data_IF_725226359497
#
_entry.id   IF_725226359497
#
_cell.length_a   1.000
_cell.length_b   1.000
_cell.length_c   1.000
_cell.angle_alpha   90.00
_cell.angle_beta   90.00
_cell.angle_gamma   90.00
#
_symmetry.space_group_name_H-M   'P 1'
#
loop_
_entity.id
_entity.type
_entity.pdbx_description
1 polymer ?
#
# COMPACT_ATOMS: atom_id res chain seq x y z
N UNK A 1 -16.93 6.58 -18.58
CA UNK A 1 -15.95 7.35 -17.81
C UNK A 1 -16.23 6.18 -16.29
N UNK A 2 -14.96 5.55 -15.79
CA UNK A 2 -15.24 5.22 -14.75
C UNK A 2 -15.36 6.40 -13.61
N UNK A 3 -15.88 6.77 -12.57
CA UNK A 3 -16.04 7.59 -11.69
C UNK A 3 -15.00 7.57 -10.84
N UNK A 4 -14.07 8.71 -10.82
CA UNK A 4 -12.42 9.10 -10.22
C UNK A 4 -12.91 9.27 -8.90
N UNK A 5 -13.00 8.00 -8.28
CA UNK A 5 -13.05 8.01 -6.51
C UNK A 5 -11.76 8.84 -5.75
N UNK A 6 -12.51 9.33 -4.80
CA UNK A 6 -10.71 9.64 -4.01
C UNK A 6 -10.68 8.91 -2.75
N UNK A 7 -9.45 8.84 -2.30
CA UNK A 7 -9.35 8.19 -0.45
C UNK A 7 -8.72 9.51 -0.32
N UNK A 8 -8.63 9.92 1.07
CA UNK A 8 -7.49 10.71 2.03
C UNK A 8 -6.83 11.19 0.91
N UNK A 9 -7.90 12.27 -0.22
CA UNK A 9 -7.14 12.87 -0.91
C UNK A 9 -6.23 12.48 -2.30
N UNK A 10 -6.06 10.38 -2.37
CA UNK A 10 -5.46 10.00 -3.65
C UNK A 10 -6.83 9.76 -4.27
N UNK A 11 -6.03 9.67 -5.29
CA UNK A 11 -7.14 8.38 -6.74
C UNK A 11 -7.21 7.00 -6.25
N UNK A 12 -8.53 6.65 -6.03
CA UNK A 12 -8.66 5.75 -5.69
C UNK A 12 -9.68 4.68 -6.36
N UNK A 13 -9.47 3.32 -6.57
CA UNK A 13 -10.96 2.49 -6.88
C UNK A 13 -11.54 1.90 -5.89
N UNK A 14 -12.85 2.42 -5.85
CA UNK A 14 -13.82 0.89 -5.02
C UNK A 14 -14.28 -0.46 -5.60
N UNK A 15 -14.39 -1.21 -5.14
CA UNK A 15 -15.42 -2.23 -5.17
C UNK A 15 -16.13 -2.79 -3.95
N UNK A 16 -17.33 -3.06 -4.08
CA UNK A 16 -18.34 -3.36 -2.67
C UNK A 16 -19.50 -4.93 -3.40
N UNK A 17 -19.36 -4.97 -2.06
CA UNK A 17 -20.51 -6.18 -2.21
C UNK A 17 -21.13 -5.79 -0.93
N UNK A 18 -22.94 -6.69 -0.96
CA UNK A 18 -23.50 -6.82 0.35
C UNK A 18 -22.60 -6.27 2.09
N UNK A 19 -21.05 -6.98 2.20
CA UNK A 19 -20.92 -6.44 3.39
C UNK A 19 -19.41 -6.45 3.17
N UNK A 20 -18.69 -5.93 2.77
CA UNK A 20 -17.61 -5.15 2.40
C UNK A 20 -17.41 -4.34 1.47
N UNK A 21 -16.54 -2.93 1.92
CA UNK A 21 -16.08 -2.33 0.72
C UNK A 21 -14.77 -2.30 0.62
N UNK A 22 -13.95 -2.33 -0.05
CA UNK A 22 -12.56 -2.18 -0.12
C UNK A 22 -12.26 -1.34 -1.72
N UNK A 23 -11.20 -0.30 -0.51
CA UNK A 23 -10.69 0.61 -1.39
C UNK A 23 -9.01 0.64 -1.76
N UNK A 24 -8.73 0.74 -3.68
CA UNK A 24 -7.26 0.29 -3.71
C UNK A 24 -6.32 1.52 -3.93
N UNK A 25 -5.69 2.18 -4.19
CA UNK A 25 -5.13 3.46 -4.66
C UNK A 25 -4.69 3.29 -5.63
N UNK A 26 -4.49 3.99 -6.72
CA UNK A 26 -3.92 3.99 -7.95
C UNK A 26 -2.30 4.33 -7.48
N UNK A 27 -1.82 5.35 -6.91
CA UNK A 27 -0.53 5.36 -6.53
C UNK A 27 0.31 4.13 -5.57
N UNK A 28 1.33 3.06 -5.81
CA UNK A 28 1.65 2.35 -5.23
C UNK A 28 0.69 0.80 -4.48
N UNK A 29 -0.54 0.58 -5.38
CA UNK A 29 -1.53 -0.30 -5.14
C UNK A 29 -2.18 -0.61 -4.21
N UNK A 30 -2.27 0.53 -3.00
CA UNK A 30 -2.07 -0.22 -1.63
C UNK A 30 -3.68 -0.14 -1.63
N UNK A 31 -4.05 -1.34 -1.15
CA UNK A 31 -5.12 -1.89 -0.25
C UNK A 31 -5.79 -0.52 0.64
N UNK A 32 -6.11 0.12 0.84
CA UNK A 32 -5.82 1.44 1.77
C UNK A 32 -7.31 0.89 2.89
N UNK A 33 -8.19 0.02 2.18
CA UNK A 33 -9.92 -0.15 3.31
C UNK A 33 -10.01 -1.47 2.91
N UNK A 34 -10.35 -2.45 3.72
CA UNK A 34 -11.20 -3.00 3.42
C UNK A 34 -12.53 -2.85 4.81
N UNK A 35 -13.21 -2.17 4.16
CA UNK A 35 -14.32 -2.00 5.56
C UNK A 35 -15.73 -3.05 5.74
N UNK A 36 -15.86 -3.67 6.96
CA UNK A 36 -17.21 -4.44 6.96
C UNK A 36 -17.92 -3.39 7.27
N UNK A 37 -18.99 -3.37 5.80
CA UNK A 37 -20.52 -2.25 6.00
C UNK A 37 -21.15 -2.65 7.07
N UNK A 38 -21.10 -2.87 8.24
CA UNK A 38 -22.24 -3.57 8.92
C UNK A 38 -21.86 -2.43 10.35
N UNK A 39 -20.61 -2.12 10.74
CA UNK A 39 -19.32 -1.51 11.55
C UNK A 39 -19.03 -0.75 10.86
N UNK A 40 -18.76 -0.64 9.79
CA UNK A 40 -18.01 0.77 9.32
C UNK A 40 -16.77 0.88 9.57
N UNK A 41 -15.94 -0.80 9.96
CA UNK A 41 -14.64 -0.91 10.95
C UNK A 41 -13.69 -1.44 9.93
N UNK A 42 -12.78 -0.69 9.34
CA UNK A 42 -11.67 -1.48 8.70
C UNK A 42 -10.57 -1.85 9.54
N UNK A 43 -10.11 -3.05 9.17
CA UNK A 43 -8.46 -3.67 10.28
C UNK A 43 -7.31 -2.44 9.81
N UNK A 44 -7.12 -2.01 8.55
CA UNK A 44 -5.97 -1.92 7.71
C UNK A 44 -5.46 -0.31 8.61
N UNK A 45 -4.75 -0.07 8.79
CA UNK A 45 -3.56 1.23 9.81
C UNK A 45 -4.50 2.47 8.14
N UNK A 46 -4.31 3.49 8.65
CA UNK A 46 -4.36 4.85 8.11
C UNK A 46 -2.92 5.91 8.30
N UNK A 47 -2.50 6.33 7.86
CA UNK A 47 -1.33 7.19 8.31
C UNK A 47 -2.16 8.58 9.17
N UNK A 48 -1.23 9.30 10.48
CA UNK A 48 -2.42 10.33 11.12
C UNK A 48 -1.49 11.50 10.07
N UNK A 49 -0.93 11.51 9.43
CA UNK A 49 -0.24 12.33 8.45
C UNK A 49 -0.87 12.43 7.05
N UNK A 50 -0.47 13.88 6.32
CA UNK A 50 -1.66 14.21 4.69
C UNK A 50 -0.78 13.03 3.82
N UNK A 51 -1.25 11.92 3.36
CA UNK A 51 -0.89 11.35 2.14
C UNK A 51 -0.96 11.84 1.09
N UNK A 52 -0.03 11.84 0.16
CA UNK A 52 0.13 12.33 -1.28
C UNK A 52 0.54 11.07 -2.37
N UNK A 53 0.25 11.57 -3.62
CA UNK A 53 0.44 10.40 -5.12
C UNK A 53 2.08 10.02 -4.41
N UNK A 54 2.29 8.83 -4.43
CA UNK A 54 3.86 8.77 -4.84
C UNK A 54 5.11 9.62 -6.05
N UNK A 55 3.99 9.74 -6.91
CA UNK A 55 4.59 10.32 -7.82
C UNK A 55 4.76 12.07 -7.57
N UNK A 56 3.69 12.22 -6.56
CA UNK A 56 4.16 13.68 -6.81
C UNK A 56 4.94 14.21 -5.42
N UNK A 57 5.73 12.85 -4.82
CA UNK A 57 6.60 13.17 -4.16
C UNK A 57 7.88 13.78 -4.30
N UNK A 58 8.42 14.95 -3.91
CA UNK A 58 9.04 15.88 -4.47
C UNK A 58 10.41 16.12 -2.84
N UNK A 59 11.41 15.67 -3.07
CA UNK A 59 12.56 15.78 -1.80
C UNK A 59 12.67 17.32 -1.39
N UNK A 60 12.66 18.14 -2.43
CA UNK A 60 13.38 19.20 -2.28
C UNK A 60 12.14 20.01 -1.15
N UNK A 61 10.46 19.54 -1.37
CA UNK A 61 9.78 20.43 -0.82
C UNK A 61 8.55 19.47 -0.12
N UNK A 62 9.28 18.04 0.05
CA UNK A 62 8.17 17.39 1.10
C UNK A 62 8.94 16.68 1.99
N UNK A 63 9.71 17.78 3.10
CA UNK A 63 10.70 17.08 3.89
C UNK A 63 10.16 16.72 5.25
N UNK A 64 8.58 16.91 5.18
CA UNK A 64 7.58 16.16 6.51
C UNK A 64 7.61 14.90 6.81
N UNK A 65 7.85 14.38 4.61
CA UNK A 65 8.10 12.42 4.93
C UNK A 65 9.26 12.15 5.62
N UNK A 66 10.38 12.97 5.58
CA UNK A 66 11.68 12.63 5.77
C UNK A 66 12.40 13.46 4.31
N UNK A 67 14.03 12.88 4.15
CA UNK A 67 14.84 12.96 3.52
C UNK A 67 15.54 11.45 3.13
N UNK A 68 15.19 10.65 3.46
CA UNK A 68 15.73 9.09 3.04
C UNK A 68 14.65 8.68 2.27
N UNK A 69 16.09 7.06 1.38
CA UNK A 69 14.93 6.34 0.40
C UNK A 69 14.05 5.98 0.73
N UNK A 70 13.46 5.95 1.86
CA UNK A 70 11.92 5.82 2.55
C UNK A 70 11.07 7.01 2.43
N UNK A 71 11.63 8.39 2.36
CA UNK A 71 10.51 9.18 2.50
C UNK A 71 9.16 9.54 1.40
N UNK A 72 9.78 8.77 0.10
CA UNK A 72 8.46 8.76 -1.12
C UNK A 72 7.36 7.65 -0.84
N UNK A 73 7.87 6.91 -0.12
CA UNK A 73 6.80 5.07 0.15
C UNK A 73 6.04 6.05 1.63
N UNK A 74 7.07 7.06 2.58
CA UNK A 74 6.37 7.02 3.83
C UNK A 74 5.06 8.26 2.97
N UNK A 75 5.44 9.31 2.03
CA UNK A 75 4.26 10.29 1.95
C UNK A 75 2.85 9.49 1.49
N UNK A 76 3.01 8.02 0.89
CA UNK A 76 1.94 7.65 0.29
C UNK A 76 1.43 6.09 0.75
N UNK A 77 2.23 5.93 2.25
CA UNK A 77 2.03 4.40 2.06
C UNK A 77 1.06 4.57 3.81
N UNK A 78 -0.24 3.37 3.13
CA UNK A 78 -1.30 3.30 3.74
C UNK A 78 -1.57 1.43 3.62
N UNK A 79 -2.64 0.73 4.87
CA UNK A 79 -3.38 -0.01 4.77
C UNK A 79 -2.09 -1.28 4.65
N UNK A 80 -2.39 -1.92 3.47
CA UNK A 80 -1.71 -3.00 2.80
C UNK A 80 -0.81 -2.78 1.23
N UNK A 81 0.30 -2.93 1.29
CA UNK A 81 1.25 -2.96 0.03
C UNK A 81 2.36 -4.11 -0.68
N UNK A 82 2.45 -4.21 -1.83
CA UNK A 82 3.32 -5.35 -2.41
C UNK A 82 4.54 -4.83 -2.33
N UNK A 83 5.19 -5.32 -1.78
CA UNK A 83 6.53 -4.98 -2.08
C UNK A 83 7.53 -5.97 -2.46
N UNK A 84 7.93 -5.77 -3.49
CA UNK A 84 8.61 -6.73 -4.45
C UNK A 84 10.17 -6.60 -4.62
N UNK A 85 10.91 -7.57 -4.71
CA UNK A 85 12.52 -7.74 -4.37
C UNK A 85 13.28 -6.96 -3.10
N UNK A 86 12.64 -5.41 -2.84
CA UNK A 86 12.90 -5.45 -1.75
C UNK A 86 11.79 -4.89 -0.22
N UNK A 87 12.51 -5.61 1.07
CA UNK A 87 11.99 -5.20 2.40
C UNK A 87 12.40 -4.67 3.29
N UNK A 88 12.02 -3.53 3.89
CA UNK A 88 12.74 -2.34 4.06
C UNK A 88 13.58 -1.52 3.30
N UNK A 89 14.28 -0.86 3.67
CA UNK A 89 15.73 -0.11 3.18
C UNK A 89 16.53 -0.48 2.16
N UNK A 90 16.49 0.17 1.20
CA UNK A 90 17.27 -0.63 -0.01
C UNK A 90 19.24 -0.96 0.56
N UNK A 91 19.98 -1.44 0.00
CA UNK A 91 21.67 -1.29 0.37
C UNK A 91 21.84 -0.26 -0.55
N UNK A 92 23.10 0.27 -0.52
CA UNK A 92 23.53 1.12 -0.79
C UNK A 92 23.51 1.51 -2.69
N UNK A 93 24.01 -0.06 -2.96
CA UNK A 93 24.13 -0.49 -4.12
C UNK A 93 22.71 -0.37 -5.34
N UNK A 94 21.50 -0.98 -4.21
CA UNK A 94 20.45 -1.22 -4.88
C UNK A 94 19.84 0.60 -4.56
N UNK A 95 20.11 1.44 -3.88
CA UNK A 95 19.61 2.86 -4.03
C UNK A 95 20.45 3.59 -5.28
N UNK A 96 21.52 3.43 -5.32
CA UNK A 96 22.33 3.61 -6.47
C UNK A 96 22.09 3.45 -7.98
N UNK A 97 21.10 2.22 -8.07
CA UNK A 97 20.14 1.52 -8.93
C UNK A 97 18.81 2.28 -8.98
N UNK A 98 18.60 3.10 -7.94
CA UNK A 98 17.45 3.91 -8.37
C UNK A 98 16.36 2.95 -7.56
N UNK A 99 16.37 2.09 -6.60
CA UNK A 99 15.28 1.60 -5.68
C UNK A 99 15.27 2.25 -4.29
N UNK A 100 14.17 2.55 -4.07
CA UNK A 100 13.78 3.14 -3.04
C UNK A 100 13.10 1.81 -1.87
N UNK A 101 12.87 2.52 -0.62
CA UNK A 101 12.23 1.21 0.20
C UNK A 101 10.88 0.23 0.17
N UNK A 102 10.97 -0.96 0.13
CA UNK A 102 9.78 -1.83 -0.35
C UNK A 102 9.74 -1.92 -1.40
N UNK A 103 10.78 -1.26 -2.45
CA UNK A 103 10.36 -1.90 -3.45
C UNK A 103 9.94 -0.86 -4.57
N UNK A 104 9.88 -0.77 -5.83
CA UNK A 104 9.21 -0.13 -6.83
C UNK A 104 7.52 -0.27 -6.99
N UNK A 105 6.83 -1.74 -6.27
CA UNK A 105 5.49 -1.66 -6.52
C UNK A 105 4.95 -1.29 -5.62
N UNK A 106 5.55 -0.35 -4.27
CA UNK A 106 4.86 0.27 -3.87
C UNK A 106 4.33 1.78 -3.94
N UNK A 107 5.12 2.21 -5.38
CA UNK A 107 4.96 3.72 -5.80
C UNK A 107 4.64 3.66 -6.60
N UNK A 108 4.70 2.57 -7.67
CA UNK A 108 4.50 2.98 -9.28
C UNK A 108 3.16 3.04 -9.05
N UNK A 109 2.11 4.22 -10.29
CA UNK A 109 0.82 3.97 -10.64
C UNK A 109 0.67 2.75 -11.26
N UNK A 110 -0.82 2.12 -10.70
CA UNK A 110 -1.33 1.00 -11.43
C UNK A 110 -2.62 1.40 -12.10
N UNK A 111 -2.30 1.13 -13.10
CA UNK A 111 -3.81 1.09 -14.31
C UNK A 111 -4.74 -0.07 -13.25
N UNK A 112 -5.56 0.31 -12.95
CA UNK A 112 -6.70 -0.21 -12.74
C UNK A 112 -8.55 -0.44 -13.17
N UNK A 113 -8.58 -1.83 -13.41
CA UNK A 113 -10.12 -2.35 -13.97
C UNK A 113 -10.89 -2.18 -12.97
N UNK A 114 -11.96 -1.60 -12.47
CA UNK A 114 -13.28 -1.89 -11.41
C UNK A 114 -14.13 -2.41 -11.96
N UNK A 115 -15.16 -3.81 -11.68
CA UNK A 115 -16.60 -3.86 -12.12
C UNK A 115 -17.27 -4.30 -10.59
N UNK A 116 -18.14 -4.86 -10.92
CA UNK A 116 -19.43 -5.16 -9.17
C UNK A 116 -18.35 -6.05 -8.72
N UNK A 117 -18.18 -6.11 -7.85
CA UNK A 117 -17.42 -7.35 -6.80
C UNK A 117 -15.85 -7.74 -7.13
N UNK A 118 -15.48 -7.09 -8.80
CA UNK A 118 -14.23 -7.62 -8.67
C UNK A 118 -13.39 -6.01 -9.49
N UNK A 119 -11.65 -6.36 -9.17
CA UNK A 119 -11.19 -5.67 -9.55
C UNK A 119 -9.77 -6.03 -9.94
N UNK A 120 -9.10 -5.66 -11.21
CA UNK A 120 -8.26 -5.91 -11.79
C UNK A 120 -6.94 -4.63 -11.78
N UNK A 121 -5.57 -4.95 -11.45
CA UNK A 121 -4.55 -3.86 -11.29
C UNK A 121 -3.25 -4.24 -11.71
N UNK A 122 -2.95 -3.51 -12.45
CA UNK A 122 -1.50 -3.97 -13.39
C UNK A 122 -0.15 -2.73 -13.40
N UNK A 123 0.91 -3.22 -13.44
CA UNK A 123 1.90 -1.68 -13.52
C UNK A 123 3.11 -2.45 -13.75
N UNK A 124 3.71 -1.74 -14.95
CA UNK A 124 5.39 -2.12 -15.10
C UNK A 124 6.42 -1.70 -14.16
N UNK A 125 7.16 -2.60 -13.53
CA UNK A 125 8.42 -1.95 -12.92
C UNK A 125 9.47 -2.34 -13.82
N UNK A 126 9.93 -0.83 -14.15
CA UNK A 126 10.75 -1.32 -14.91
C UNK A 126 12.34 -0.95 -14.08
N UNK A 127 12.60 -0.75 -13.18
CA UNK A 127 13.88 -1.06 -12.08
C UNK A 127 14.14 -2.56 -12.15
N UNK A 128 12.92 -2.81 -11.52
CA UNK A 128 12.75 -4.18 -11.12
C UNK A 128 12.72 -4.91 -12.65
N UNK A 129 12.84 -4.48 -13.34
CA UNK A 129 12.26 -5.26 -14.77
C UNK A 129 11.20 -6.40 -14.40
N UNK A 130 10.39 -6.19 -13.85
CA UNK A 130 9.01 -6.92 -13.43
C UNK A 130 8.10 -6.11 -14.03
N UNK A 131 6.81 -7.26 -14.56
CA UNK A 131 5.38 -6.85 -14.43
C UNK A 131 4.67 -7.36 -13.32
N UNK A 132 3.89 -6.90 -12.86
CA UNK A 132 2.71 -7.07 -11.60
C UNK A 132 1.76 -7.04 -12.33
N UNK A 133 0.55 -8.26 -12.20
CA UNK A 133 -0.82 -7.75 -12.30
C UNK A 133 -1.35 -8.88 -10.78
N UNK A 134 -2.57 -7.98 -9.93
CA UNK A 134 -3.20 -8.55 -9.36
C UNK A 134 -4.84 -8.30 -9.48
N UNK A 135 -5.48 -9.05 -8.96
CA UNK A 135 -6.90 -9.53 -9.28
C UNK A 135 -7.40 -9.57 -7.57
N UNK A 136 -8.45 -8.76 -7.67
CA UNK A 136 -9.33 -8.91 -6.20
C UNK A 136 -10.58 -9.13 -6.70
N UNK A 137 -11.13 -10.35 -5.70
CA UNK A 137 -12.70 -10.15 -5.62
C UNK A 137 -13.08 -10.72 -4.13
N UNK A 138 -14.49 -9.97 -3.79
CA UNK A 138 -15.17 -9.82 -3.07
C UNK A 138 -16.08 -11.20 -2.98
N UNK A 139 -16.35 -12.16 -2.02
CA UNK A 139 -16.79 -13.28 -1.99
C UNK A 139 -17.01 -13.27 -0.40
N UNK A 140 -19.22 -12.82 -0.25
CA UNK A 140 -19.39 -12.72 0.88
C UNK A 140 -18.47 -11.61 1.54
N UNK A 141 -18.04 -12.22 2.65
CA UNK A 141 -17.47 -11.20 3.91
C UNK A 141 -15.56 -11.84 3.83
N UNK A 142 -15.40 -12.22 2.25
CA UNK A 142 -14.05 -12.74 2.07
C UNK A 142 -13.24 -12.00 0.79
N UNK A 143 -12.00 -11.27 1.16
CA UNK A 143 -11.19 -10.69 0.19
C UNK A 143 -10.49 -11.92 -0.87
N UNK A 144 -10.45 -12.31 -2.00
CA UNK A 144 -9.28 -12.91 -2.55
C UNK A 144 -8.32 -11.95 -3.48
N UNK A 145 -7.41 -12.14 -2.99
CA UNK A 145 -6.48 -11.48 -3.76
C UNK A 145 -5.77 -12.66 -4.77
N UNK A 146 -5.28 -12.32 -5.88
CA UNK A 146 -4.38 -13.46 -7.00
C UNK A 146 -3.76 -12.17 -7.36
N UNK A 147 -2.10 -12.99 -7.19
CA UNK A 147 -0.78 -11.66 -7.65
C UNK A 147 -0.62 -12.90 -8.47
N UNK A 148 0.05 -12.26 -9.89
CA UNK A 148 1.16 -12.84 -10.64
C UNK A 148 2.41 -11.75 -11.05
N UNK A 149 3.60 -12.34 -10.90
CA UNK A 149 4.55 -11.18 -11.60
C UNK A 149 5.63 -12.05 -12.47
N UNK A 150 5.96 -11.31 -13.47
CA UNK A 150 6.49 -11.62 -14.62
C UNK A 150 7.83 -11.00 -14.15
N UNK A 151 8.83 -11.88 -14.61
CA UNK A 151 10.22 -11.38 -15.07
C UNK A 151 10.50 -11.20 -16.59
N UNK A 152 10.93 -10.06 -16.54
CA UNK A 152 11.10 -9.29 -18.03
C UNK A 152 12.82 -9.38 -18.14
N UNK A 153 13.31 -10.20 -17.14
CA UNK A 153 14.66 -10.14 -17.39
C UNK A 153 14.95 -11.06 -18.71
N UNK A 154 16.40 -10.83 -19.42
CA UNK A 154 16.81 -12.09 -20.39
C UNK A 154 16.92 -13.03 -19.41
N UNK A 155 17.10 -13.03 -17.90
CA UNK A 155 17.59 -14.43 -17.41
C UNK A 155 17.01 -14.55 -16.25
N UNK A 156 16.41 -16.02 -15.23
CA UNK A 156 15.93 -16.38 -14.40
C UNK A 156 16.83 -15.64 -13.09
N UNK A 157 16.10 -15.14 -11.94
CA UNK A 157 16.44 -14.46 -10.81
C UNK A 157 15.56 -14.66 -9.84
N UNK A 158 15.90 -14.78 -8.33
CA UNK A 158 14.83 -14.71 -7.38
C UNK A 158 14.17 -13.39 -7.47
N UNK A 159 13.16 -13.51 -7.02
CA UNK A 159 12.12 -12.13 -6.77
C UNK A 159 11.70 -12.26 -4.75
N UNK A 160 12.08 -11.20 -4.31
CA UNK A 160 11.26 -11.38 -3.38
C UNK A 160 10.07 -10.58 -3.25
N UNK A 161 9.18 -11.41 -2.33
CA UNK A 161 7.88 -11.26 -2.22
C UNK A 161 7.19 -11.04 -0.84
N UNK A 162 6.85 -9.80 -0.51
CA UNK A 162 6.30 -9.18 0.60
C UNK A 162 5.25 -8.75 0.53
N UNK A 163 4.12 -9.77 1.39
CA UNK A 163 2.38 -8.76 1.41
C UNK A 163 2.69 -7.86 3.02
N UNK A 164 3.03 -6.65 2.41
CA UNK A 164 3.23 -5.78 3.94
C UNK A 164 1.99 -5.12 4.50
N UNK A 165 1.41 -6.17 5.11
CA UNK A 165 -0.42 -5.29 6.12
C UNK A 165 0.36 -4.96 7.63
N UNK A 166 -0.04 -3.71 7.54
CA UNK A 166 -0.75 -2.80 8.70
C UNK A 166 -1.64 -2.70 9.17
N UNK A 167 -1.72 -3.48 10.47
CA UNK A 167 -3.25 -2.82 11.10
C UNK A 167 -3.27 -2.06 11.84
N UNK A 168 -4.46 -1.22 11.87
CA UNK A 168 -4.47 -0.24 12.63
C UNK A 168 -5.96 -0.35 13.94
N UNK A 169 -5.98 0.92 14.43
CA UNK A 169 -7.10 0.85 15.19
C UNK A 169 -8.63 0.46 14.71
N UNK A 170 -9.93 -0.43 15.72
CA UNK A 170 -9.71 -0.47 16.89
C UNK A 170 -8.59 -2.36 16.89
N UNK A 171 -7.93 -2.47 16.36
CA UNK A 171 -7.31 -3.85 16.46
C UNK A 171 -5.78 -3.85 16.97
N UNK A 172 -5.03 -2.74 17.29
CA UNK A 172 -4.36 -2.50 17.90
C UNK A 172 -4.78 -1.85 19.43
N UNK A 173 -4.38 -2.09 20.53
CA UNK A 173 -4.63 -2.19 21.79
C UNK A 173 -3.73 -1.31 22.18
N UNK A 174 -3.33 0.40 22.44
CA UNK A 174 -2.38 0.94 22.76
C UNK A 174 -1.93 0.30 24.45
N UNK A 175 -0.72 -0.25 24.44
CA UNK A 175 -0.56 -0.38 25.30
C UNK A 175 -0.66 0.53 26.33
N UNK A 176 -1.31 0.29 27.80
CA UNK A 176 -1.16 0.64 28.77
C UNK A 176 -0.08 1.35 29.42
N UNK A 177 0.54 2.38 29.12
CA UNK A 177 1.47 3.05 29.93
C UNK A 177 0.56 2.38 31.93
N UNK A 178 2.07 1.98 32.38
CA UNK A 178 1.10 1.93 33.85
C UNK A 178 1.53 3.84 33.78
N UNK A 179 0.65 3.76 34.91
CA UNK A 179 0.20 5.21 35.79
C UNK A 179 1.03 4.63 36.98
N UNK A 180 2.80 6.13 36.70
CA UNK A 180 2.88 6.30 37.77
C UNK A 180 2.13 6.63 39.05
N UNK A 181 1.97 5.89 39.59
CA UNK A 181 1.46 6.07 41.46
C UNK A 181 2.58 6.53 42.15
N UNK A 182 2.40 8.14 42.07
CA UNK A 182 3.19 8.98 43.20
C UNK A 182 3.48 7.74 44.69
N UNK A 183 4.22 7.06 45.39
CA UNK A 183 4.25 6.74 46.54
C UNK A 183 3.95 8.11 47.61
N UNK A 184 2.65 7.54 48.15
CA UNK A 184 2.90 8.70 49.35
C UNK A 184 2.97 8.47 50.37
N UNK A 185 4.04 8.88 50.71
CA UNK A 185 4.87 9.57 52.29
C UNK A 185 4.17 9.21 53.14
#
# INVERSE_FOLDING_TARGET
>A
MPSSHTFRGRRAAVIENRHLRLTVLEGGGHIAEIADKETDVSPLWIPSWPSIEPASYDPDGDEVYGGGADAQLLAAIMGHNLCLDIFGGPSDEEAAAGFGAHGEASVVAYEISAASGHLTMQAPLPEARLHVERHIELHDRTVHVREAVENLAAADRPVGWTEHVTLGPPFRRRPRTPSSGSPTL
#
